data_IF_348024378663
#
_entry.id   IF_348024378663
#
_cell.length_a   1.000
_cell.length_b   1.000
_cell.length_c   1.000
_cell.angle_alpha   90.00
_cell.angle_beta   90.00
_cell.angle_gamma   90.00
#
_symmetry.space_group_name_H-M   'P 1'
#
loop_
_entity.id
_entity.type
_entity.pdbx_description
1 polymer ?
#
# COMPACT_ATOMS: atom_id res chain seq x y z
N UNK A 1 -15.68 -35.12 2.93
CA UNK A 1 -15.91 -33.57 3.39
C UNK A 1 -14.30 -32.85 3.81
N UNK A 2 -13.56 -32.30 2.94
CA UNK A 2 -12.46 -31.76 3.03
C UNK A 2 -12.98 -30.70 3.73
N UNK A 3 -12.14 -30.38 4.58
CA UNK A 3 -12.13 -29.43 5.61
C UNK A 3 -11.65 -28.23 4.76
N UNK A 4 -12.13 -26.89 4.61
CA UNK A 4 -11.85 -25.70 3.34
C UNK A 4 -10.49 -24.71 3.95
N UNK A 5 -10.50 -25.23 5.46
CA UNK A 5 -9.85 -24.38 5.95
C UNK A 5 -8.10 -23.96 6.01
N UNK A 6 -7.60 -25.02 5.51
CA UNK A 6 -5.70 -24.81 5.13
C UNK A 6 -5.45 -23.91 4.10
N UNK A 7 -5.65 -22.85 3.97
CA UNK A 7 -5.55 -21.84 3.18
C UNK A 7 -3.89 -21.31 3.18
N UNK A 8 -3.08 -22.97 2.22
CA UNK A 8 -1.58 -22.32 2.74
C UNK A 8 -1.04 -21.25 2.25
N UNK A 9 -1.34 -20.22 2.32
CA UNK A 9 -0.33 -19.08 2.21
C UNK A 9 0.82 -19.60 2.73
N UNK A 10 1.65 -20.11 1.79
CA UNK A 10 3.24 -20.84 1.94
C UNK A 10 3.69 -21.00 3.10
N UNK A 11 3.18 -22.04 4.02
CA UNK A 11 3.63 -22.11 5.55
C UNK A 11 5.13 -22.79 4.98
N UNK A 12 5.51 -21.82 5.20
CA UNK A 12 7.14 -21.64 5.56
C UNK A 12 7.56 -22.95 5.94
N UNK A 13 6.55 -23.85 7.07
CA UNK A 13 6.88 -24.53 8.00
C UNK A 13 6.54 -26.26 6.78
N UNK A 14 6.25 -26.00 5.76
CA UNK A 14 6.64 -27.14 4.77
C UNK A 14 8.43 -27.22 4.25
N UNK A 15 9.11 -26.32 4.46
CA UNK A 15 10.62 -26.38 4.40
C UNK A 15 10.73 -27.66 5.48
N UNK A 16 11.86 -28.98 4.81
CA UNK A 16 11.93 -29.72 5.64
C UNK A 16 12.76 -29.31 6.53
N UNK A 17 12.43 -30.04 7.94
CA UNK A 17 13.25 -29.10 9.35
C UNK A 17 14.71 -29.03 9.19
N UNK A 18 15.50 -28.46 10.06
CA UNK A 18 16.90 -28.83 9.81
C UNK A 18 17.68 -29.25 10.15
N UNK A 19 17.15 -30.53 10.78
CA UNK A 19 17.49 -31.89 11.00
C UNK A 19 17.40 -32.87 9.97
N UNK A 20 16.67 -32.34 8.53
CA UNK A 20 16.91 -33.74 7.57
C UNK A 20 16.83 -33.25 6.43
N UNK A 21 17.39 -31.78 6.37
CA UNK A 21 18.37 -31.19 5.38
C UNK A 21 19.51 -31.75 4.77
N UNK A 22 20.29 -32.40 3.93
CA UNK A 22 21.79 -32.12 3.31
C UNK A 22 22.35 -31.03 3.63
N UNK A 23 24.01 -31.38 4.12
CA UNK A 23 24.69 -29.96 4.11
C UNK A 23 24.78 -29.22 2.72
N UNK A 24 24.58 -29.32 1.81
CA UNK A 24 24.24 -28.43 0.82
C UNK A 24 23.39 -27.38 0.95
N UNK A 25 22.14 -28.24 1.20
CA UNK A 25 20.39 -27.72 1.31
C UNK A 25 20.96 -26.59 2.63
N UNK A 26 21.48 -27.15 4.06
CA UNK A 26 21.75 -25.98 5.04
C UNK A 26 22.31 -24.89 4.83
N UNK A 27 23.09 -25.14 3.75
CA UNK A 27 24.54 -24.13 3.04
C UNK A 27 23.70 -23.29 2.53
N UNK A 28 22.79 -23.64 1.58
CA UNK A 28 22.02 -23.10 0.80
C UNK A 28 20.57 -22.29 1.49
N UNK A 29 20.62 -22.36 2.45
CA UNK A 29 19.60 -22.11 3.69
C UNK A 29 20.23 -21.28 4.06
N UNK A 30 21.54 -21.12 4.75
CA UNK A 30 22.43 -20.04 5.66
C UNK A 30 22.35 -18.94 4.19
N UNK A 31 23.10 -19.34 3.17
CA UNK A 31 23.21 -18.30 2.32
C UNK A 31 21.86 -17.16 1.78
N UNK A 32 20.76 -17.84 1.70
CA UNK A 32 19.52 -17.03 1.94
C UNK A 32 19.27 -16.55 2.93
N UNK A 33 19.55 -16.72 4.32
CA UNK A 33 19.20 -16.54 5.04
C UNK A 33 20.53 -15.18 5.34
N UNK A 34 21.34 -15.00 4.85
CA UNK A 34 22.48 -14.32 5.41
C UNK A 34 22.07 -12.86 3.87
N UNK A 35 21.62 -13.39 2.59
CA UNK A 35 20.81 -12.47 1.92
C UNK A 35 19.96 -11.57 2.15
N UNK A 36 18.97 -12.31 2.58
CA UNK A 36 17.71 -11.61 3.32
C UNK A 36 18.09 -10.80 4.49
N UNK A 37 18.91 -10.86 5.03
CA UNK A 37 19.16 -10.22 6.60
C UNK A 37 20.11 -8.76 5.97
N UNK A 38 21.09 -9.02 4.71
CA UNK A 38 21.65 -8.05 4.74
C UNK A 38 20.89 -7.05 3.49
N UNK A 39 19.70 -7.58 3.04
CA UNK A 39 19.06 -6.85 1.74
C UNK A 39 17.91 -6.26 2.97
N UNK A 40 17.10 -6.78 4.05
CA UNK A 40 16.48 -6.40 5.26
C UNK A 40 17.36 -4.99 5.77
N UNK A 41 18.28 -5.00 6.24
CA UNK A 41 19.57 -3.89 6.84
C UNK A 41 20.08 -2.80 5.07
N UNK A 42 19.68 -3.25 4.37
CA UNK A 42 19.66 -2.27 3.22
C UNK A 42 18.66 -1.66 3.33
N UNK A 43 17.51 -1.49 3.21
CA UNK A 43 16.52 -1.48 2.76
C UNK A 43 15.71 -0.39 4.35
N UNK A 44 16.32 -0.99 5.46
CA UNK A 44 15.67 0.08 6.40
C UNK A 44 16.90 1.31 6.45
N UNK A 45 18.18 1.27 6.10
CA UNK A 45 19.00 2.45 5.69
C UNK A 45 19.24 3.01 4.90
N UNK A 46 18.57 2.56 3.74
CA UNK A 46 17.74 3.44 2.74
C UNK A 46 16.45 4.23 2.86
N UNK A 47 15.71 3.63 3.82
CA UNK A 47 14.11 4.20 4.11
C UNK A 47 14.17 5.62 4.53
N UNK A 48 15.29 6.39 5.68
CA UNK A 48 15.15 7.65 6.15
C UNK A 48 15.60 8.32 4.03
N UNK A 49 16.58 8.08 3.96
CA UNK A 49 16.94 9.15 2.27
C UNK A 49 16.23 8.71 1.15
N UNK A 50 15.28 7.62 1.42
CA UNK A 50 14.30 8.14 0.19
C UNK A 50 13.26 8.72 1.13
N UNK A 51 12.88 8.80 2.29
CA UNK A 51 11.74 9.79 2.99
C UNK A 51 12.34 11.81 2.48
N UNK A 52 13.63 11.52 2.77
CA UNK A 52 14.29 12.92 2.33
C UNK A 52 14.07 13.20 0.67
N UNK A 53 14.30 12.09 0.22
CA UNK A 53 14.51 12.45 -1.44
C UNK A 53 13.07 12.32 -1.90
N UNK A 54 11.92 11.98 -1.70
CA UNK A 54 10.75 12.34 -2.00
C UNK A 54 9.84 13.59 -1.50
N UNK A 55 10.19 14.36 -0.16
CA UNK A 55 9.69 15.50 0.22
C UNK A 55 10.93 16.57 -0.58
N UNK A 56 11.65 16.27 -0.97
CA UNK A 56 12.66 16.78 -1.55
C UNK A 56 12.26 17.11 -2.93
N UNK A 57 11.64 16.53 -3.68
CA UNK A 57 11.36 15.78 -4.91
C UNK A 57 9.81 16.86 -5.04
N UNK A 58 8.90 16.17 -3.82
CA UNK A 58 7.58 17.08 -3.77
C UNK A 58 8.12 18.90 -4.10
N UNK A 59 8.65 19.27 -2.72
CA UNK A 59 9.02 20.52 -2.62
C UNK A 59 9.79 21.48 -3.56
N UNK A 60 10.25 20.69 -4.57
CA UNK A 60 10.76 21.12 -6.00
C UNK A 60 10.22 21.29 -7.27
N UNK A 61 8.93 20.61 -6.88
CA UNK A 61 8.22 20.40 -7.78
C UNK A 61 7.03 21.66 -8.03
N UNK A 62 6.56 21.77 -6.15
CA UNK A 62 6.03 22.60 -5.89
C UNK A 62 6.63 23.95 -5.66
N UNK A 63 7.89 24.22 -5.78
CA UNK A 63 8.41 25.36 -6.33
C UNK A 63 8.61 25.97 -7.62
N UNK A 64 8.73 25.19 -8.41
CA UNK A 64 8.66 25.06 -9.96
C UNK A 64 7.17 25.68 -10.31
N UNK A 65 6.35 25.02 -9.79
CA UNK A 65 5.05 25.13 -9.67
C UNK A 65 4.30 26.61 -9.49
N UNK A 66 4.69 27.05 -7.97
CA UNK A 66 4.41 28.35 -7.59
C UNK A 66 5.39 29.34 -8.10
N UNK A 67 6.74 29.50 -8.78
CA UNK A 67 7.34 30.40 -9.43
C UNK A 67 7.35 30.55 -10.80
N UNK A 68 7.51 29.23 -11.52
CA UNK A 68 7.57 29.61 -12.73
C UNK A 68 5.91 29.14 -13.44
N UNK A 69 5.02 28.15 -12.88
CA UNK A 69 3.56 27.89 -13.58
C UNK A 69 2.86 29.14 -12.99
N UNK A 70 2.53 28.86 -12.20
CA UNK A 70 1.66 30.30 -11.60
C UNK A 70 1.59 31.59 -12.06
N UNK A 71 2.72 32.02 -12.27
CA UNK A 71 3.10 33.35 -13.05
C UNK A 71 2.67 33.64 -14.45
N UNK A 72 2.85 32.39 -15.12
CA UNK A 72 2.97 32.27 -16.77
C UNK A 72 0.74 32.08 -16.77
N UNK A 73 0.48 31.39 -15.43
CA UNK A 73 -1.13 31.78 -15.66
C UNK A 73 -1.46 32.88 -15.60
N UNK A 74 -0.91 33.97 -14.94
CA UNK A 74 -1.31 35.06 -14.68
C UNK A 74 -0.94 36.38 -15.90
N UNK A 75 0.09 35.47 -16.44
CA UNK A 75 -0.01 36.67 -18.03
C UNK A 75 -1.46 35.93 -19.00
N UNK A 76 -1.58 37.07 -19.80
CA UNK A 76 -2.97 37.28 -20.14
C UNK A 76 -3.70 36.38 -21.03
N UNK A 77 -3.33 34.76 -20.57
CA UNK A 77 -4.51 33.87 -21.32
C UNK A 77 -5.38 32.99 -20.75
N UNK A 78 -5.75 33.36 -19.19
CA UNK A 78 -6.58 32.25 -17.97
C UNK A 78 -7.49 32.95 -17.33
N UNK A 79 -6.91 34.13 -17.06
CA UNK A 79 -7.68 35.12 -15.98
C UNK A 79 -6.84 34.51 -14.39
N UNK A 80 -7.40 35.69 -13.77
CA UNK A 80 -7.04 35.96 -12.53
C UNK A 80 -7.89 34.38 -11.84
N UNK A 81 -9.14 35.02 -11.53
CA UNK A 81 -10.24 33.57 -11.40
C UNK A 81 -10.20 32.39 -11.44
N UNK A 82 -9.58 31.79 -12.64
CA UNK A 82 -9.04 30.42 -13.16
C UNK A 82 -7.54 30.21 -12.57
N UNK A 83 -6.89 31.08 -12.31
CA UNK A 83 -5.55 31.16 -11.92
C UNK A 83 -5.94 30.65 -10.19
N UNK A 84 -6.44 31.56 -9.56
CA UNK A 84 -6.85 31.32 -7.99
C UNK A 84 -7.79 29.66 -8.22
N UNK A 85 -8.63 29.58 -9.17
CA UNK A 85 -9.38 28.01 -8.91
C UNK A 85 -8.33 27.10 -8.61
N UNK A 86 -7.38 26.90 -9.92
CA UNK A 86 -6.10 26.40 -10.52
C UNK A 86 -5.26 26.06 -9.14
N UNK A 87 -4.50 27.12 -8.85
CA UNK A 87 -4.22 27.49 -7.68
C UNK A 87 -4.63 26.55 -5.94
N UNK A 88 -5.95 27.34 -5.65
CA UNK A 88 -6.46 26.49 -4.97
C UNK A 88 -6.27 24.92 -4.63
N UNK A 89 -6.86 24.49 -6.14
CA UNK A 89 -7.38 23.01 -6.29
C UNK A 89 -5.41 22.65 -6.17
N UNK A 90 -4.75 22.90 -6.67
CA UNK A 90 -3.24 22.71 -6.15
C UNK A 90 -3.23 22.65 -4.94
N UNK A 91 -3.16 23.81 -4.17
CA UNK A 91 -3.06 23.37 -2.41
C UNK A 91 -3.79 22.21 -1.92
N UNK A 92 -4.77 22.22 -2.24
CA UNK A 92 -5.90 21.03 -1.70
C UNK A 92 -4.87 20.06 -1.67
N UNK A 93 -4.36 19.66 -3.86
CA UNK A 93 -3.48 18.50 -3.79
C UNK A 93 -2.71 17.96 -2.85
N UNK A 94 -1.93 19.05 -2.99
CA UNK A 94 -0.45 19.39 -1.95
C UNK A 94 -0.70 19.34 -0.38
N UNK A 95 -1.95 19.40 0.66
CA UNK A 95 -2.13 19.29 1.34
C UNK A 95 -2.80 18.00 1.62
N UNK A 96 -3.44 17.15 1.29
CA UNK A 96 -3.80 15.86 1.18
C UNK A 96 -2.63 14.88 0.67
N UNK A 97 -1.55 15.40 0.05
CA UNK A 97 -0.27 14.58 -0.43
C UNK A 97 0.33 14.15 1.04
N UNK A 98 0.83 15.91 1.64
CA UNK A 98 1.38 15.48 2.94
C UNK A 98 0.62 14.81 3.97
N UNK A 99 -0.59 15.50 3.92
CA UNK A 99 -1.16 14.83 5.11
C UNK A 99 -1.28 12.99 5.13
N UNK A 100 -1.22 12.34 3.51
CA UNK A 100 -1.68 10.89 4.15
C UNK A 100 -0.34 10.53 4.15
N UNK A 101 0.66 11.35 3.00
CA UNK A 101 2.17 10.65 2.80
C UNK A 101 2.92 10.67 4.75
N UNK A 102 2.76 11.61 5.66
CA UNK A 102 3.21 11.47 6.65
C UNK A 102 2.64 10.84 7.65
N UNK A 103 1.07 10.64 7.42
CA UNK A 103 -0.06 9.66 7.94
C UNK A 103 0.51 7.60 7.83
N UNK A 104 0.77 7.69 6.19
CA UNK A 104 1.72 6.45 6.13
C UNK A 104 2.79 6.35 7.07
N UNK A 105 3.81 6.95 7.06
CA UNK A 105 5.15 7.32 7.98
C UNK A 105 5.21 6.99 9.48
N UNK A 106 4.05 7.62 9.98
CA UNK A 106 3.80 7.93 11.42
C UNK A 106 3.05 6.99 12.01
N UNK A 107 1.94 6.48 10.95
CA UNK A 107 1.05 5.72 11.90
C UNK A 107 1.32 4.02 12.01
N UNK A 108 1.65 3.73 12.76
CA UNK A 108 2.45 2.34 13.16
C UNK A 108 1.05 1.31 12.31
N UNK A 109 1.21 0.42 11.43
CA UNK A 109 0.86 -0.58 10.72
C UNK A 109 -0.23 -1.28 11.23
N UNK A 110 -0.20 -1.60 12.11
CA UNK A 110 -1.12 -2.58 13.49
C UNK A 110 0.27 -3.96 13.73
N UNK A 111 0.36 -4.33 14.96
CA UNK A 111 1.34 -5.21 15.60
C UNK A 111 -0.03 -6.11 16.09
N UNK A 112 0.01 -7.21 16.36
CA UNK A 112 -0.45 -8.51 17.32
C UNK A 112 -0.47 -7.79 18.74
N UNK A 113 1.09 -7.82 19.14
CA UNK A 113 1.22 -7.46 20.35
C UNK A 113 0.49 -6.58 21.02
N UNK A 114 -0.27 -5.59 20.68
CA UNK A 114 -1.17 -4.71 20.95
C UNK A 114 -2.82 -5.93 21.48
N UNK A 115 -2.82 -7.15 21.26
CA UNK A 115 -4.03 -8.17 21.33
C UNK A 115 -4.04 -9.74 22.29
N UNK A 116 -2.30 -9.67 22.55
CA UNK A 116 -1.84 -10.64 22.98
C UNK A 116 -2.34 -11.61 24.26
N UNK A 117 -2.87 -10.22 25.20
CA UNK A 117 -3.60 -10.47 26.41
C UNK A 117 -4.91 -11.35 26.33
N UNK A 118 -5.20 -11.87 24.96
CA UNK A 118 -6.48 -12.66 25.14
C UNK A 118 -6.49 -14.05 24.70
N UNK A 119 -5.21 -14.46 24.68
CA UNK A 119 -4.20 -15.58 24.41
C UNK A 119 -4.61 -16.62 25.35
N UNK A 120 -4.68 -16.04 26.72
CA UNK A 120 -4.54 -17.10 27.96
C UNK A 120 -5.57 -17.60 28.36
N UNK A 121 -6.87 -16.97 27.06
CA UNK A 121 -8.59 -18.18 27.32
C UNK A 121 -8.65 -18.72 26.09
N UNK A 122 -7.99 -19.32 25.33
CA UNK A 122 -8.03 -19.80 24.78
C UNK A 122 -7.42 -21.26 24.44
N UNK A 123 -6.93 -21.72 25.49
CA UNK A 123 -6.72 -23.12 26.36
C UNK A 123 -7.94 -24.13 25.96
N UNK A 124 -9.54 -23.28 26.03
CA UNK A 124 -10.69 -24.04 25.94
C UNK A 124 -10.64 -24.69 24.55
N UNK A 125 -9.96 -24.64 23.52
CA UNK A 125 -10.69 -25.52 21.92
C UNK A 125 -11.71 -24.93 21.92
N UNK A 126 -12.96 -23.47 22.00
CA UNK A 126 -13.39 -23.51 21.57
C UNK A 126 -13.05 -22.50 20.15
N UNK A 127 -11.82 -21.89 19.70
CA UNK A 127 -11.33 -21.28 18.52
C UNK A 127 -10.27 -22.43 17.37
N UNK A 128 -10.72 -23.07 16.58
CA UNK A 128 -9.91 -23.91 15.68
C UNK A 128 -9.09 -23.13 14.77
N UNK A 129 -9.21 -22.03 14.99
CA UNK A 129 -9.32 -20.80 13.76
C UNK A 129 -8.03 -20.19 13.95
N UNK A 130 -7.34 -20.64 15.11
CA UNK A 130 -5.80 -19.89 15.41
C UNK A 130 -4.32 -20.69 14.75
N UNK A 131 -4.16 -21.12 14.11
CA UNK A 131 -3.19 -22.07 14.04
C UNK A 131 -1.63 -21.28 12.89
N UNK A 132 -1.77 -20.62 13.19
CA UNK A 132 0.08 -19.77 12.58
C UNK A 132 0.63 -19.09 14.14
N UNK A 133 1.67 -19.70 14.10
CA UNK A 133 2.57 -18.96 15.24
C UNK A 133 4.28 -18.43 14.39
N UNK A 134 4.19 -17.10 14.96
CA UNK A 134 5.79 -16.00 14.63
C UNK A 134 7.03 -16.47 15.22
N UNK A 135 7.73 -18.44 14.97
CA UNK A 135 8.80 -18.38 16.14
C UNK A 135 9.89 -16.75 16.21
N UNK A 136 9.79 -16.38 14.85
CA UNK A 136 10.79 -14.78 15.82
C UNK A 136 10.40 -13.95 16.44
N UNK A 137 8.90 -13.66 16.56
CA UNK A 137 8.42 -12.70 17.55
C UNK A 137 7.04 -13.21 18.48
N UNK A 138 7.40 -14.76 18.77
CA UNK A 138 6.86 -15.43 19.56
C UNK A 138 5.91 -15.06 19.95
N UNK A 139 4.70 -14.91 18.69
CA UNK A 139 3.48 -14.59 18.88
C UNK A 139 2.75 -15.64 17.68
N UNK A 140 1.59 -15.49 18.62
CA UNK A 140 0.14 -16.05 17.94
C UNK A 140 -0.07 -15.20 16.60
N UNK A 141 -0.14 -15.45 15.29
CA UNK A 141 -0.21 -14.52 14.45
C UNK A 141 -1.99 -14.28 13.99
N UNK A 142 -2.98 -13.32 13.72
CA UNK A 142 -4.33 -13.44 13.90
C UNK A 142 -4.28 -13.59 12.19
N UNK A 143 -5.35 -13.62 11.77
CA UNK A 143 -5.95 -13.86 10.42
C UNK A 143 -5.00 -12.45 9.77
N UNK A 144 -4.46 -12.64 8.22
CA UNK A 144 -3.75 -12.17 7.61
C UNK A 144 -2.75 -11.08 7.97
N UNK A 145 -2.05 -11.64 8.87
CA UNK A 145 -0.93 -11.22 9.45
C UNK A 145 0.16 -11.96 9.11
N UNK A 146 1.37 -11.17 8.93
CA UNK A 146 2.91 -11.78 8.07
C UNK A 146 3.85 -11.05 9.07
N UNK A 147 4.96 -11.83 9.16
CA UNK A 147 6.38 -11.41 9.57
C UNK A 147 6.85 -10.41 8.24
N UNK A 148 7.19 -9.23 8.74
CA UNK A 148 8.24 -8.56 7.85
C UNK A 148 9.57 -8.49 8.80
N UNK A 149 10.59 -9.22 7.38
CA UNK A 149 11.73 -9.52 7.42
C UNK A 149 12.47 -7.91 8.26
N UNK A 150 12.22 -6.64 6.96
CA UNK A 150 12.70 -5.58 7.23
C UNK A 150 12.26 -4.42 8.42
N UNK A 151 10.96 -4.99 8.84
CA UNK A 151 10.23 -4.15 10.29
C UNK A 151 10.63 -5.20 11.25
N UNK A 152 11.10 -6.61 11.36
CA UNK A 152 11.18 -7.75 12.35
C UNK A 152 10.26 -7.88 13.04
N UNK A 153 9.06 -7.91 12.51
CA UNK A 153 7.96 -7.57 13.43
C UNK A 153 6.41 -8.66 12.90
N UNK A 154 5.91 -8.80 13.33
CA UNK A 154 4.59 -9.30 12.77
C UNK A 154 3.56 -8.06 12.48
N UNK A 155 2.97 -7.98 11.13
CA UNK A 155 2.14 -6.88 10.98
C UNK A 155 0.54 -7.38 10.24
N UNK A 156 -0.42 -6.61 11.05
CA UNK A 156 -1.91 -7.28 10.68
C UNK A 156 -2.45 -6.26 9.98
N UNK A 157 -2.90 -7.22 8.97
CA UNK A 157 -3.25 -7.18 7.65
C UNK A 157 -2.55 -6.94 6.60
N UNK A 158 -1.31 -7.24 6.53
CA UNK A 158 0.25 -7.20 6.02
C UNK A 158 -0.04 -7.27 4.57
N UNK A 159 0.38 -6.20 3.88
CA UNK A 159 0.31 -5.91 2.11
C UNK A 159 1.72 -6.12 1.77
N UNK A 160 2.51 -5.13 2.28
CA UNK A 160 3.99 -5.14 1.90
C UNK A 160 5.01 -4.30 3.03
N UNK A 161 5.89 -4.38 2.89
CA UNK A 161 6.89 -3.50 3.37
C UNK A 161 7.48 -2.31 2.12
N UNK A 162 7.40 -0.78 2.68
CA UNK A 162 7.47 0.32 1.49
C UNK A 162 9.04 0.89 1.80
N UNK A 163 9.64 1.01 1.27
CA UNK A 163 10.77 1.89 1.31
C UNK A 163 10.60 3.30 1.28
N UNK A 164 9.86 3.67 1.02
CA UNK A 164 9.46 5.14 0.45
C UNK A 164 9.07 5.70 1.59
N UNK A 165 8.46 4.78 2.14
CA UNK A 165 7.60 5.43 3.77
C UNK A 165 8.64 4.83 4.96
N UNK A 166 9.78 4.16 4.91
CA UNK A 166 10.37 3.87 5.77
C UNK A 166 9.30 2.90 6.68
N UNK A 167 8.35 2.10 6.13
CA UNK A 167 7.31 1.41 7.36
C UNK A 167 6.25 0.41 6.71
N UNK A 168 5.73 -0.33 7.26
CA UNK A 168 5.30 -1.44 6.41
C UNK A 168 3.93 -0.63 6.34
N UNK A 169 2.96 -1.33 5.21
CA UNK A 169 1.45 -0.99 4.81
C UNK A 169 1.15 -2.03 5.29
N UNK A 170 0.09 -1.79 6.19
CA UNK A 170 -0.86 -2.92 6.98
C UNK A 170 -2.33 -2.18 7.43
N UNK A 171 -2.85 -2.95 8.02
CA UNK A 171 -4.37 -2.45 8.56
C UNK A 171 -4.40 -1.14 8.42
N UNK A 172 -3.52 -0.47 9.36
CA UNK A 172 -3.92 0.83 10.03
C UNK A 172 -3.79 1.81 9.14
N UNK A 173 -2.61 1.82 7.88
CA UNK A 173 -2.38 2.69 7.55
C UNK A 173 -2.74 2.63 5.93
N UNK A 174 -3.40 1.47 5.43
CA UNK A 174 -3.48 0.78 4.03
C UNK A 174 -4.35 2.18 3.21
N UNK A 175 -5.07 2.62 3.98
CA UNK A 175 -6.09 3.59 3.46
C UNK A 175 -5.30 4.96 3.39
N UNK A 176 -4.62 5.74 4.04
CA UNK A 176 -3.52 6.67 3.72
C UNK A 176 -2.63 6.58 2.73
N UNK A 177 -1.88 4.88 2.44
CA UNK A 177 -1.22 4.38 1.48
C UNK A 177 -1.88 4.98 0.04
N UNK A 178 -3.45 4.30 -0.33
CA UNK A 178 -4.40 4.74 -1.29
C UNK A 178 -4.29 5.79 -1.38
N UNK A 179 -4.42 7.09 -0.34
CA UNK A 179 -4.68 8.12 -1.14
C UNK A 179 -3.81 9.03 -1.34
N UNK A 180 -2.38 8.72 -0.45
CA UNK A 180 -1.43 9.15 -0.60
C UNK A 180 -0.87 8.95 -2.43
N UNK A 181 -0.94 7.69 -3.12
CA UNK A 181 -0.87 7.49 -4.35
C UNK A 181 -1.73 8.32 -5.09
N UNK A 182 -2.92 8.51 -4.68
CA UNK A 182 -4.40 9.07 -5.47
C UNK A 182 -3.77 10.39 -5.60
N UNK A 183 -3.54 10.95 -4.29
CA UNK A 183 -3.48 12.66 -4.77
C UNK A 183 -1.96 13.00 -5.14
N UNK A 184 -1.10 12.15 -4.70
CA UNK A 184 0.68 12.65 -5.60
C UNK A 184 -0.06 12.30 -7.52
N UNK A 185 -0.46 11.04 -7.30
CA UNK A 185 -0.43 10.69 -9.29
C UNK A 185 -1.47 12.30 -10.36
N UNK A 186 -2.38 12.75 -9.17
CA UNK A 186 -3.59 14.02 -9.49
C UNK A 186 -3.11 15.25 -9.48
N UNK A 187 -1.50 15.28 -8.25
CA UNK A 187 -0.87 16.41 -8.35
C UNK A 187 -0.04 16.46 -9.33
N UNK A 188 0.67 15.04 -9.85
CA UNK A 188 1.34 14.76 -11.20
C UNK A 188 0.58 15.39 -12.58
N UNK A 189 -0.13 15.04 -12.11
CA UNK A 189 -1.10 15.04 -13.60
C UNK A 189 -1.53 16.85 -13.65
N UNK A 190 -1.89 17.22 -12.59
CA UNK A 190 -1.95 18.43 -12.79
C UNK A 190 -0.56 19.72 -13.17
N UNK A 191 0.28 19.56 -12.58
CA UNK A 191 1.43 19.65 -13.05
C UNK A 191 2.13 19.40 -14.10
N UNK A 192 1.84 18.05 -14.76
CA UNK A 192 1.89 17.97 -16.32
C UNK A 192 1.40 18.45 -17.20
N UNK A 193 0.14 19.00 -17.19
CA UNK A 193 -1.08 19.35 -17.82
C UNK A 193 -0.53 20.56 -18.22
N UNK A 194 -0.36 21.29 -16.54
CA UNK A 194 0.16 22.67 -16.84
C UNK A 194 1.20 22.85 -17.40
N UNK A 195 2.37 21.79 -17.37
CA UNK A 195 3.60 22.28 -18.75
C UNK A 195 3.58 22.04 -20.16
N UNK A 196 2.04 22.04 -20.30
CA UNK A 196 1.84 21.32 -21.99
C UNK A 196 1.45 22.99 -22.64
N UNK A 197 1.00 23.84 -22.12
CA UNK A 197 1.16 25.35 -22.96
C UNK A 197 2.14 25.94 -23.11
N UNK A 198 3.13 26.40 -22.26
CA UNK A 198 4.10 26.85 -22.18
C UNK A 198 5.23 26.08 -23.31
N UNK A 199 5.38 24.20 -23.04
CA UNK A 199 5.82 23.71 -24.18
C UNK A 199 5.79 23.69 -25.16
N UNK A 200 4.36 23.69 -25.96
CA UNK A 200 4.18 23.79 -27.04
C UNK A 200 4.57 25.21 -27.99
N UNK A 201 3.85 26.06 -27.25
CA UNK A 201 4.10 27.63 -27.33
C UNK A 201 5.85 27.68 -27.55
N UNK A 202 7.03 26.99 -27.06
CA UNK A 202 8.59 27.28 -27.05
C UNK A 202 8.70 26.34 -28.05
N UNK A 203 7.95 25.11 -28.52
CA UNK A 203 8.45 24.50 -30.23
C UNK A 203 8.83 25.15 -31.23
N UNK A 204 7.93 26.43 -31.42
CA UNK A 204 8.03 27.09 -32.34
C UNK A 204 9.33 28.33 -32.30
N UNK A 205 9.97 28.19 -30.98
CA UNK A 205 10.92 29.32 -31.02
C UNK A 205 12.23 28.99 -30.20
N UNK A 206 12.64 27.31 -30.51
CA UNK A 206 13.96 26.93 -30.01
C UNK A 206 14.34 26.64 -28.53
N UNK A 207 13.78 26.56 -27.25
CA UNK A 207 13.80 26.78 -26.30
C UNK A 207 14.42 27.70 -25.35
N UNK A 208 14.19 29.15 -25.98
CA UNK A 208 15.01 30.14 -25.57
C UNK A 208 14.22 30.76 -24.11
N UNK A 209 13.38 30.00 -23.74
CA UNK A 209 12.49 30.82 -22.59
C UNK A 209 13.73 29.88 -21.33
N UNK A 210 14.33 31.50 -20.83
CA UNK A 210 14.96 30.96 -19.35
C UNK A 210 14.45 29.98 -18.33
N UNK A 211 14.83 28.90 -18.06
CA UNK A 211 13.66 27.72 -17.32
C UNK A 211 13.52 26.44 -18.38
N UNK A 212 13.09 26.89 -19.88
CA UNK A 212 12.53 25.75 -20.63
C UNK A 212 13.20 24.50 -20.58
N UNK A 213 14.10 24.15 -20.11
CA UNK A 213 14.63 22.87 -19.31
C UNK A 213 14.05 22.23 -18.50
N UNK A 214 14.42 23.24 -17.15
CA UNK A 214 13.78 22.76 -15.84
C UNK A 214 12.11 23.00 -16.51
N UNK A 215 11.37 23.42 -17.06
CA UNK A 215 10.43 22.93 -17.29
C UNK A 215 9.82 21.67 -18.12
N UNK A 216 10.71 21.64 -19.04
CA UNK A 216 10.87 19.93 -19.26
C UNK A 216 11.21 18.92 -18.49
N UNK A 217 11.97 19.08 -17.94
CA UNK A 217 12.26 18.08 -16.50
C UNK A 217 11.02 17.70 -15.43
N UNK A 218 10.51 18.97 -15.12
CA UNK A 218 8.97 18.92 -13.96
C UNK A 218 8.54 18.30 -14.82
N UNK A 219 7.67 18.49 -16.44
CA UNK A 219 7.24 18.01 -17.39
C UNK A 219 6.96 15.98 -17.36
N UNK A 220 8.91 15.48 -17.52
CA UNK A 220 9.05 14.93 -17.82
C UNK A 220 9.52 13.44 -16.51
N UNK A 221 9.24 14.29 -15.16
CA UNK A 221 9.12 13.71 -14.02
C UNK A 221 8.13 13.48 -13.05
N UNK A 222 6.95 14.34 -13.71
CA UNK A 222 5.82 14.28 -13.27
C UNK A 222 4.76 13.31 -14.21
N UNK A 223 5.71 13.37 -15.42
CA UNK A 223 4.58 12.23 -16.68
C UNK A 223 5.09 10.84 -15.81
N UNK A 224 6.68 10.52 -15.52
CA UNK A 224 6.76 9.13 -15.22
C UNK A 224 6.28 8.70 -13.81
N UNK A 225 6.74 9.81 -12.75
CA UNK A 225 6.05 9.35 -11.89
C UNK A 225 4.22 9.10 -12.12
N UNK A 226 3.90 9.86 -12.48
CA UNK A 226 2.37 9.75 -12.88
C UNK A 226 1.47 8.66 -13.87
N UNK A 227 2.58 8.11 -14.38
CA UNK A 227 2.10 7.02 -14.99
C UNK A 227 2.77 5.59 -14.36
N UNK A 228 3.77 5.32 -13.59
CA UNK A 228 4.18 4.63 -12.28
C UNK A 228 2.79 4.34 -10.98
N UNK A 229 2.24 5.59 -11.08
CA UNK A 229 1.76 5.70 -9.64
C UNK A 229 0.24 5.06 -10.02
N UNK A 230 0.09 5.28 -11.53
CA UNK A 230 -1.50 5.06 -11.51
C UNK A 230 -1.40 3.64 -12.17
N UNK A 231 -0.62 3.14 -12.34
CA UNK A 231 -0.43 1.90 -12.44
C UNK A 231 -0.47 0.99 -11.21
N UNK A 232 0.28 1.60 -10.44
CA UNK A 232 0.21 0.85 -8.85
C UNK A 232 -1.01 1.20 -8.14
N UNK A 233 -1.53 2.40 -8.64
CA UNK A 233 -2.84 2.80 -7.97
C UNK A 233 -3.62 1.78 -8.26
N UNK A 234 -3.75 1.19 -9.59
CA UNK A 234 -4.81 0.57 -10.26
C UNK A 234 -4.87 -1.08 -9.62
N UNK A 235 -3.46 -1.56 -9.65
CA UNK A 235 -3.02 -2.62 -8.88
C UNK A 235 -3.82 -2.61 -7.70
N UNK A 236 -3.55 -1.81 -6.52
CA UNK A 236 -4.05 -1.60 -5.16
C UNK A 236 -5.73 -1.65 -5.24
N UNK A 237 -6.30 -0.72 -5.84
CA UNK A 237 -7.78 -0.71 -6.34
C UNK A 237 -8.23 -1.75 -6.34
N UNK A 238 -7.94 -2.87 -7.37
CA UNK A 238 -7.90 -4.34 -7.67
C UNK A 238 -8.39 -5.18 -6.01
N UNK A 239 -7.02 -4.83 -5.24
CA UNK A 239 -6.48 -5.07 -4.49
C UNK A 239 -7.74 -5.42 -3.01
N UNK A 240 -7.97 -3.91 -3.13
CA UNK A 240 -9.37 -3.47 -2.42
C UNK A 240 -10.71 -4.36 -3.15
N UNK A 241 -10.56 -3.80 -4.08
CA UNK A 241 -11.83 -4.27 -4.89
C UNK A 241 -12.04 -5.87 -4.27
N UNK A 242 -11.32 -6.36 -4.41
CA UNK A 242 -11.43 -8.04 -4.26
C UNK A 242 -11.15 -8.84 -2.73
N UNK A 243 -10.69 -7.69 -1.96
CA UNK A 243 -10.28 -7.71 -0.31
C UNK A 243 -9.34 -8.83 -0.48
N UNK A 244 -8.09 -8.62 -0.67
CA UNK A 244 -6.78 -9.09 -1.36
C UNK A 244 -5.73 -8.61 -0.43
N UNK A 245 -4.75 -8.65 0.18
CA UNK A 245 -3.99 -8.36 0.59
C UNK A 245 -2.28 -8.64 -1.03
N UNK A 246 -1.33 -7.95 -1.27
CA UNK A 246 -0.69 -8.50 -2.18
C UNK A 246 -0.13 -9.51 -2.11
N UNK A 247 0.28 -10.22 -0.68
CA UNK A 247 0.59 -11.51 -0.20
C UNK A 247 -0.34 -12.11 -0.46
N UNK A 248 -1.78 -11.99 -0.01
CA UNK A 248 -2.94 -12.99 -0.09
C UNK A 248 -3.18 -13.24 -1.79
N UNK A 249 -2.80 -12.24 -2.78
CA UNK A 249 -2.95 -12.64 -3.93
C UNK A 249 -2.23 -13.35 -4.67
N UNK A 250 -1.06 -13.41 -4.00
CA UNK A 250 0.05 -14.87 -4.50
C UNK A 250 -0.43 -16.22 -3.99
N UNK A 251 -1.19 -15.64 -2.72
CA UNK A 251 -1.77 -17.19 -1.90
C UNK A 251 -2.68 -17.71 -2.28
N UNK A 252 -3.78 -16.80 -2.61
CA UNK A 252 -4.96 -17.53 -3.81
C UNK A 252 -4.82 -17.24 -4.77
N UNK A 253 -3.88 -17.39 -5.52
CA UNK A 253 -3.53 -17.75 -6.94
C UNK A 253 -2.89 -19.20 -7.13
N UNK A 254 -2.27 -19.72 -5.81
CA UNK A 254 -1.53 -21.00 -5.58
C UNK A 254 -2.88 -21.95 -5.19
N UNK A 255 -3.71 -21.33 -4.35
CA UNK A 255 -4.81 -22.03 -3.33
C UNK A 255 -5.89 -22.12 -4.83
N UNK A 256 -5.77 -21.56 -5.47
CA UNK A 256 -6.73 -21.76 -6.89
C UNK A 256 -6.44 -22.82 -7.90
N UNK A 257 -4.96 -22.90 -8.11
CA UNK A 257 -4.59 -23.85 -9.00
C UNK A 257 -4.61 -25.04 -8.38
N UNK A 258 -4.34 -25.13 -7.32
CA UNK A 258 -4.24 -26.64 -6.37
C UNK A 258 -5.86 -26.90 -6.45
N UNK A 259 -6.94 -26.30 -6.27
CA UNK A 259 -8.19 -26.91 -5.66
C UNK A 259 -9.21 -27.19 -7.35
N UNK A 260 -8.24 -26.51 -8.64
CA UNK A 260 -8.89 -26.78 -10.12
C UNK A 260 -8.20 -27.95 -10.44
N UNK A 261 -6.96 -28.53 -9.66
CA UNK A 261 -6.48 -29.62 -9.85
C UNK A 261 -7.32 -30.91 -9.17
N UNK A 262 -8.32 -30.19 -8.22
CA UNK A 262 -8.92 -31.77 -7.43
C UNK A 262 -10.07 -31.30 -8.02
N UNK A 263 -10.79 -30.81 -9.31
CA UNK A 263 -11.55 -30.30 -9.62
C UNK A 263 -12.73 -29.80 -8.90
N UNK A 264 -12.04 -28.14 -7.94
CA UNK A 264 -13.33 -27.80 -7.00
C UNK A 264 -12.88 -26.16 -7.37
N UNK A 265 -13.74 -25.64 -7.41
CA UNK A 265 -13.71 -23.71 -7.58
C UNK A 265 -13.11 -23.31 -6.24
N UNK A 266 -11.90 -22.22 -6.35
CA UNK A 266 -11.26 -21.25 -5.24
C UNK A 266 -12.59 -20.64 -5.43
N UNK A 267 -12.91 -19.86 -4.20
CA UNK A 267 -13.29 -18.57 -3.79
C UNK A 267 -12.81 -17.84 -2.75
N UNK A 268 -12.17 -16.43 -2.77
CA UNK A 268 -11.52 -15.80 -1.87
C UNK A 268 -12.84 -15.70 -0.50
N UNK A 269 -12.14 -16.66 0.66
CA UNK A 269 -13.35 -16.15 1.89
C UNK A 269 -13.54 -14.38 2.12
N UNK A 270 -12.81 -14.00 1.94
CA UNK A 270 -12.66 -12.50 2.12
C UNK A 270 -13.78 -11.43 1.11
N UNK A 271 -13.82 -11.79 0.18
CA UNK A 271 -14.38 -10.95 -1.25
C UNK A 271 -15.57 -11.10 -0.58
N UNK A 272 -16.06 -9.90 -0.34
CA UNK A 272 -17.62 -9.37 0.46
C UNK A 272 -18.06 -8.59 -0.74
N UNK A 273 -17.86 -8.56 -1.68
CA UNK A 273 -18.60 -7.44 -2.96
C UNK A 273 -17.41 -6.18 -3.35
N UNK A 274 -17.81 -5.65 -4.18
CA UNK A 274 -16.63 -4.57 -4.37
C UNK A 274 -16.65 -3.21 -3.08
N UNK A 275 -18.24 -2.68 -2.80
CA UNK A 275 -18.52 -2.11 -2.35
C UNK A 275 -17.72 -2.22 -0.72
N UNK A 276 -18.10 -3.35 -0.10
CA UNK A 276 -18.28 -3.95 0.71
C UNK A 276 -17.39 -3.94 1.41
N UNK A 277 -15.83 -4.63 0.51
CA UNK A 277 -14.53 -4.52 0.68
C UNK A 277 -13.76 -3.14 0.58
N UNK A 278 -14.39 -2.21 -0.21
CA UNK A 278 -13.80 -0.54 0.15
C UNK A 278 -14.42 -0.04 1.36
N UNK A 279 -15.63 -0.30 1.94
CA UNK A 279 -15.60 0.10 3.26
C UNK A 279 -14.87 -0.70 4.17
N UNK A 280 -14.33 -1.85 4.60
CA UNK A 280 -13.09 -2.57 5.21
C UNK A 280 -12.02 -1.82 4.87
N UNK A 281 -12.09 -0.32 4.28
CA UNK A 281 -10.63 0.27 3.86
C UNK A 281 -10.95 1.59 4.30
N UNK A 282 -12.32 2.56 3.58
CA UNK A 282 -12.20 3.67 4.01
C UNK A 282 -13.50 4.02 5.14
N UNK A 283 -14.37 2.76 5.17
CA UNK A 283 -15.37 3.29 6.57
C UNK A 283 -16.40 3.22 6.20
N UNK A 284 -17.32 2.75 6.99
CA UNK A 284 -18.73 2.80 6.68
C UNK A 284 -19.20 4.64 5.79
N UNK A 285 -19.76 5.07 4.97
CA UNK A 285 -20.13 6.17 4.26
C UNK A 285 -21.26 6.44 3.85
N UNK A 286 -22.19 7.45 4.18
CA UNK A 286 -23.68 7.59 3.56
C UNK A 286 -22.90 8.54 1.73
N UNK A 287 -21.72 8.68 1.51
CA UNK A 287 -21.57 9.58 0.51
C UNK A 287 -20.05 9.23 0.32
N UNK A 288 -19.23 8.59 -0.71
CA UNK A 288 -18.27 8.21 -1.48
C UNK A 288 -17.31 8.93 -1.42
N UNK A 289 -17.33 10.28 -1.44
CA UNK A 289 -16.75 11.09 -1.69
C UNK A 289 -15.94 11.45 -0.26
N UNK A 290 -16.91 11.09 0.92
CA UNK A 290 -16.49 11.34 2.24
C UNK A 290 -14.83 10.54 2.51
N UNK A 291 -14.68 9.58 1.50
CA UNK A 291 -13.36 8.71 1.92
C UNK A 291 -12.23 9.50 1.04
N UNK A 292 -12.31 10.55 0.67
CA UNK A 292 -11.46 11.47 -0.23
C UNK A 292 -11.13 12.71 0.78
N UNK A 293 -11.56 12.49 2.36
CA UNK A 293 -10.99 13.36 3.06
C UNK A 293 -10.36 13.28 3.75
N UNK A 294 -8.90 14.23 4.21
CA UNK A 294 -7.72 13.76 5.18
C UNK A 294 -8.59 13.54 6.36
N UNK A 295 -9.05 12.47 7.17
CA UNK A 295 -9.35 11.83 8.50
C UNK A 295 -8.22 11.34 8.92
N UNK A 296 -8.13 11.34 10.31
CA UNK A 296 -7.90 9.81 11.23
C UNK A 296 -8.58 9.08 11.87
N UNK A 297 -9.76 8.27 10.67
CA UNK A 297 -10.40 7.44 11.27
C UNK A 297 -9.69 6.41 10.48
N UNK A 298 -9.58 5.90 11.96
CA UNK A 298 -9.47 4.42 12.18
C UNK A 298 -10.14 3.42 11.22
N UNK A 299 -9.34 2.65 10.26
CA UNK A 299 -10.30 1.37 9.56
C UNK A 299 -11.45 0.50 10.47
N UNK A 300 -12.66 0.15 9.67
CA UNK A 300 -13.65 -1.03 10.57
C UNK A 300 -12.57 -1.92 10.48
N UNK A 301 -13.04 -2.50 11.65
CA UNK A 301 -12.85 -3.65 12.47
C UNK A 301 -11.51 -3.59 13.80
N UNK A 302 -10.88 -4.91 13.89
CA UNK A 302 -9.76 -4.33 15.10
C UNK A 302 -8.26 -4.83 14.55
N UNK A 303 -8.48 -5.58 13.24
CA UNK A 303 -7.54 -5.98 12.54
C UNK A 303 -6.76 -7.45 13.36
N UNK A 304 -7.40 -8.18 13.60
CA UNK A 304 -7.06 -9.62 14.34
C UNK A 304 -8.49 -10.62 13.62
N UNK A 305 -9.70 -10.20 13.47
CA UNK A 305 -10.76 -11.07 12.40
C UNK A 305 -11.19 -10.11 11.78
N UNK A 306 -11.77 -11.04 10.67
CA UNK A 306 -12.10 -9.74 9.59
C UNK A 306 -13.64 -11.02 9.22
N UNK A 307 -14.18 -10.31 8.31
CA UNK A 307 -15.66 -10.69 8.18
C UNK A 307 -15.44 -11.54 6.90
N UNK A 308 -15.75 -12.78 6.53
CA UNK A 308 -16.01 -14.11 6.00
C UNK A 308 -17.16 -15.13 5.69
N UNK A 309 -17.49 -14.91 4.03
CA UNK A 309 -17.99 -15.67 3.62
C UNK A 309 -18.16 -17.31 4.41
N UNK A 310 -17.46 -17.64 5.29
CA UNK A 310 -17.67 -18.85 5.84
C UNK A 310 -18.13 -18.81 7.14
N UNK A 311 -18.03 -17.16 7.75
CA UNK A 311 -18.98 -17.50 8.98
C UNK A 311 -20.54 -17.13 8.77
N UNK A 312 -20.91 -16.55 7.60
CA UNK A 312 -21.68 -16.89 7.43
C UNK A 312 -22.69 -17.82 7.50
N UNK A 313 -22.22 -18.99 6.99
CA UNK A 313 -22.80 -20.36 6.56
C UNK A 313 -22.84 -21.25 8.21
N UNK A 314 -21.98 -20.82 9.27
CA UNK A 314 -22.20 -21.32 10.66
C UNK A 314 -23.30 -20.77 11.54
N UNK A 315 -24.03 -19.41 11.32
CA UNK A 315 -25.08 -18.95 11.79
C UNK A 315 -26.38 -19.34 10.94
N UNK A 316 -26.69 -20.46 10.09
CA UNK A 316 -27.82 -20.31 9.24
C UNK A 316 -28.27 -21.96 9.65
N UNK A 317 -27.36 -22.40 10.62
CA UNK A 317 -27.71 -23.73 11.50
C UNK A 317 -28.40 -23.58 12.54
#
# INVERSE_FOLDING_TARGET
GGDPQNYVCLDIHKLPSPHSMTSIAMLIFHCISVLDKGFSMLLRLLGPVLIVTANGLIGFVVFEYLTVLVPMFLEPHLGWFATCVIVCFGLFLLANILFNYWACILTRPGFPGDHLEALDELEDGRYPRIRRFCKKCRVLKPERTHHCSVCNRCVMKMDHHCPWINNCVGFYNYRYFLLFLLYLAAGCLLVACSCLVPLYKNNGRGFRLPGAQMLLFVFVLCLSILLALSLFLFWHAYLVGSNQTTIEFYCNRYDSREMAREGKEWRNPYNLGCIANYEQVFGLSRHWASWLLPTTRVPPGDGVDFPSTSTDAMHEV
#
